data_IF_156213334470
#
_entry.id   IF_156213334470
#
_cell.length_a   1.000
_cell.length_b   1.000
_cell.length_c   1.000
_cell.angle_alpha   90.00
_cell.angle_beta   90.00
_cell.angle_gamma   90.00
#
_symmetry.space_group_name_H-M   'P 1'
#
loop_
_entity.id
_entity.type
_entity.pdbx_description
1 polymer ?
#
# COMPACT_ATOMS: atom_id res chain seq x y z
N UNK A 1 -22.99 43.96 15.16
CA UNK A 1 -21.91 42.91 14.41
C UNK A 1 -22.73 41.84 13.98
N UNK A 2 -22.38 41.45 12.53
CA UNK A 2 -22.64 39.71 12.39
C UNK A 2 -21.42 39.23 11.92
N UNK A 3 -20.95 38.66 12.76
CA UNK A 3 -19.69 37.95 12.53
C UNK A 3 -19.36 36.71 11.69
N UNK A 4 -18.70 37.21 10.58
CA UNK A 4 -18.27 36.52 9.71
C UNK A 4 -17.67 34.97 10.11
N UNK A 5 -18.33 34.29 9.66
CA UNK A 5 -17.94 32.85 9.39
C UNK A 5 -17.19 33.13 8.79
N UNK A 6 -15.86 32.46 8.99
CA UNK A 6 -14.56 31.92 7.77
C UNK A 6 -14.89 31.01 6.95
N UNK A 7 -15.35 31.25 5.08
CA UNK A 7 -15.74 30.04 4.74
C UNK A 7 -14.44 29.07 4.46
N UNK A 8 -14.49 28.08 5.45
CA UNK A 8 -13.13 27.23 5.22
C UNK A 8 -13.04 26.71 4.01
N UNK A 9 -11.71 27.48 4.20
CA UNK A 9 -11.10 27.10 2.42
C UNK A 9 -11.20 25.52 2.42
N UNK A 10 -11.97 24.79 1.44
CA UNK A 10 -11.94 23.57 0.83
C UNK A 10 -10.43 23.29 0.74
N UNK A 11 -10.33 22.18 1.60
CA UNK A 11 -8.52 21.60 1.67
C UNK A 11 -8.07 21.33 0.18
N UNK A 12 -7.24 21.72 -0.62
CA UNK A 12 -6.49 21.43 -1.82
C UNK A 12 -6.14 19.97 -1.68
N UNK A 13 -6.79 18.73 -2.48
CA UNK A 13 -6.78 17.79 -2.65
C UNK A 13 -5.92 17.43 -3.91
N UNK A 14 -5.06 17.19 -3.70
CA UNK A 14 -3.77 16.70 -4.95
C UNK A 14 -3.84 14.93 -5.42
N UNK A 15 -4.04 15.22 -7.02
CA UNK A 15 -3.64 13.67 -7.30
C UNK A 15 -2.79 12.95 -6.85
N UNK A 16 -2.23 11.56 -6.43
CA UNK A 16 -0.94 10.83 -5.70
C UNK A 16 -1.26 10.07 -6.90
N UNK A 17 0.22 9.36 -7.58
CA UNK A 17 0.08 7.68 -7.67
C UNK A 17 1.54 7.44 -7.31
N UNK A 18 1.42 5.87 -7.38
CA UNK A 18 2.66 5.49 -6.76
C UNK A 18 2.94 3.82 -7.76
N UNK A 19 3.73 3.42 -7.86
CA UNK A 19 4.13 2.28 -8.45
C UNK A 19 4.94 1.36 -7.46
N UNK A 20 4.37 0.26 -7.76
CA UNK A 20 4.80 -0.84 -6.93
C UNK A 20 5.79 -2.25 -7.82
N UNK A 21 6.58 -2.84 -7.48
CA UNK A 21 7.56 -3.82 -7.82
C UNK A 21 7.80 -5.08 -7.12
N UNK A 22 7.30 -6.10 -7.41
CA UNK A 22 7.42 -7.17 -6.74
C UNK A 22 9.00 -6.93 -5.25
N UNK A 23 8.24 -6.97 -3.86
CA UNK A 23 8.94 -7.47 -3.04
C UNK A 23 9.52 -5.18 -2.81
N UNK A 24 8.68 -4.76 -3.43
CA UNK A 24 9.18 -3.30 -3.28
C UNK A 24 7.97 -2.89 -2.27
N UNK A 25 8.43 -1.80 -1.23
CA UNK A 25 7.59 -0.87 -0.63
C UNK A 25 7.41 0.43 -0.66
N UNK A 26 6.47 1.02 -0.58
CA UNK A 26 6.47 2.30 -0.89
C UNK A 26 5.91 3.37 0.69
N UNK A 27 6.50 4.16 0.89
CA UNK A 27 6.22 4.55 2.38
C UNK A 27 5.41 5.86 1.77
N UNK A 28 4.50 5.87 2.08
CA UNK A 28 3.95 7.80 2.27
C UNK A 28 4.82 8.59 2.53
N UNK A 29 5.19 9.93 2.09
CA UNK A 29 5.64 11.06 3.28
C UNK A 29 4.32 12.11 3.39
N UNK A 30 3.59 11.54 3.15
CA UNK A 30 2.40 11.91 4.02
C UNK A 30 0.90 11.48 3.74
N UNK A 31 0.68 11.28 4.72
CA UNK A 31 -1.10 10.58 4.42
C UNK A 31 -1.66 10.93 2.91
N UNK A 32 -2.09 9.64 2.36
CA UNK A 32 -2.84 9.94 1.39
C UNK A 32 -4.36 8.99 1.08
N UNK A 33 -5.21 9.20 0.49
CA UNK A 33 -6.53 8.28 0.46
C UNK A 33 -6.20 7.52 -0.74
N UNK A 34 -5.86 5.99 -0.32
CA UNK A 34 -5.87 5.31 -1.22
C UNK A 34 -7.25 4.83 -2.06
N UNK A 35 -7.33 4.89 -3.09
CA UNK A 35 -9.08 5.24 -4.54
C UNK A 35 -8.37 3.57 -5.03
N UNK A 36 -8.13 2.99 -5.52
CA UNK A 36 -7.86 2.89 -6.59
C UNK A 36 -6.12 1.51 -6.33
N UNK A 37 -6.49 0.63 -6.81
CA UNK A 37 -5.32 -0.44 -7.10
C UNK A 37 -5.31 -0.88 -8.46
N UNK A 38 -4.37 -0.99 -8.99
CA UNK A 38 -4.34 -1.68 -10.52
C UNK A 38 -3.05 -2.76 -10.58
N UNK A 39 -3.16 -3.67 -11.00
CA UNK A 39 -2.17 -4.79 -11.47
C UNK A 39 -2.12 -4.28 -12.98
N UNK A 40 -0.83 -4.46 -13.86
CA UNK A 40 -0.31 -4.03 -14.59
C UNK A 40 0.34 -5.24 -15.31
N UNK A 41 0.56 -5.81 -15.70
CA UNK A 41 0.94 -7.42 -16.31
C UNK A 41 1.04 -7.82 -17.54
N UNK A 42 2.11 -8.66 -17.87
CA UNK A 42 2.33 -9.11 -18.98
C UNK A 42 0.92 -9.72 -20.01
N UNK A 43 0.67 -9.84 -20.68
CA UNK A 43 0.01 -10.64 -21.71
C UNK A 43 -0.29 -12.48 -21.54
N UNK A 44 0.72 -13.04 -20.65
CA UNK A 44 0.46 -14.34 -20.43
C UNK A 44 0.97 -14.76 -19.18
N UNK A 45 0.58 -15.47 -18.38
CA UNK A 45 1.48 -16.42 -17.53
C UNK A 45 0.23 -15.53 -16.04
N UNK A 46 0.30 -16.23 -15.23
CA UNK A 46 -0.67 -15.55 -13.62
C UNK A 46 0.11 -15.44 -12.92
N UNK A 47 -0.75 -14.34 -12.06
CA UNK A 47 0.21 -13.71 -11.01
C UNK A 47 -0.90 -13.50 -9.96
N UNK A 48 -0.57 -13.57 -8.88
CA UNK A 48 -1.25 -13.31 -7.42
C UNK A 48 0.03 -11.98 -6.58
N UNK A 49 -0.96 -10.66 -6.37
CA UNK A 49 -0.37 -9.57 -5.84
C UNK A 49 -1.35 -9.73 -4.77
N UNK A 50 -1.03 -9.88 -3.71
CA UNK A 50 -1.15 -9.44 -2.02
C UNK A 50 -0.85 -7.76 -1.53
N UNK A 51 -1.12 -6.83 -1.06
CA UNK A 51 -0.96 -5.65 -1.02
C UNK A 51 -1.26 -5.83 0.47
N UNK A 52 0.13 -5.17 1.17
CA UNK A 52 -0.32 -4.70 3.00
C UNK A 52 0.00 -3.34 3.11
N UNK A 53 -0.72 -3.48 4.16
CA UNK A 53 -0.46 -1.95 5.04
C UNK A 53 0.33 -2.12 6.46
N UNK A 54 1.26 -1.15 6.95
CA UNK A 54 1.68 -1.86 8.41
C UNK A 54 1.93 -0.32 8.82
N UNK A 55 1.38 0.28 9.92
CA UNK A 55 1.42 1.79 10.50
C UNK A 55 3.02 1.46 11.28
N UNK A 56 3.73 3.23 11.40
CA UNK A 56 4.52 2.67 11.61
C UNK A 56 5.25 2.28 13.39
N UNK A 57 3.97 2.13 14.04
CA UNK A 57 4.55 1.28 15.09
C UNK A 57 3.76 -0.71 15.08
N UNK A 58 5.04 -0.94 16.02
CA UNK A 58 5.30 -2.55 15.52
C UNK A 58 3.98 -3.45 15.38
N UNK A 59 2.73 -3.05 14.64
CA UNK A 59 1.65 -4.06 14.55
C UNK A 59 1.52 -4.48 13.24
N UNK A 60 1.04 -6.03 13.06
CA UNK A 60 0.90 -6.74 12.16
C UNK A 60 0.31 -5.98 10.64
N UNK A 61 0.71 -6.25 9.68
CA UNK A 61 0.82 -6.05 8.22
C UNK A 61 -1.10 -6.44 8.10
N UNK A 62 -1.73 -5.55 7.37
CA UNK A 62 -3.03 -5.96 7.51
C UNK A 62 -3.14 -6.05 6.06
N UNK A 63 -3.48 -6.76 5.86
CA UNK A 63 -4.11 -7.51 3.90
C UNK A 63 -5.32 -6.37 3.58
N UNK A 64 -4.91 -5.50 2.25
CA UNK A 64 -5.56 -4.36 1.76
C UNK A 64 -6.73 -4.82 0.53
N UNK A 65 -5.65 -5.86 -0.03
CA UNK A 65 -6.63 -6.41 -1.36
C UNK A 65 -5.55 -7.42 -1.60
N UNK A 66 -6.25 -8.33 -2.68
CA UNK A 66 -5.29 -9.56 -3.63
C UNK A 66 -5.98 -9.21 -4.87
N UNK A 67 -4.76 -9.12 -5.81
CA UNK A 67 -5.04 -8.74 -7.36
C UNK A 67 -4.64 -10.08 -8.17
N UNK A 68 -5.27 -10.64 -8.93
CA UNK A 68 -5.05 -11.49 -9.51
C UNK A 68 -5.01 -11.21 -11.40
N UNK A 69 -4.67 -12.07 -12.14
CA UNK A 69 -5.12 -11.84 -13.93
C UNK A 69 -6.47 -12.15 -14.00
N UNK A 70 -7.31 -12.47 -13.01
CA UNK A 70 -8.74 -12.34 -13.56
C UNK A 70 -9.93 -11.21 -12.89
N UNK A 71 -8.96 -10.39 -11.62
CA UNK A 71 -9.37 -9.66 -10.97
C UNK A 71 -8.39 -8.33 -10.83
N UNK A 72 -7.65 -8.32 -11.94
CA UNK A 72 -6.38 -7.21 -11.86
C UNK A 72 -6.65 -5.47 -11.21
N UNK A 73 -7.60 -5.36 -10.83
CA UNK A 73 -8.12 -4.12 -10.25
C UNK A 73 -8.86 -4.16 -8.66
N UNK A 74 -8.30 -3.10 -7.68
CA UNK A 74 -9.60 -3.26 -6.65
C UNK A 74 -9.86 -1.85 -6.44
N UNK A 75 -11.03 -1.26 -6.23
CA UNK A 75 -11.51 0.00 -5.50
C UNK A 75 -11.51 -0.24 -4.15
N UNK A 76 -10.43 0.84 -3.99
CA UNK A 76 -10.32 0.74 -2.26
C UNK A 76 -11.27 2.46 -1.55
N UNK A 77 -11.19 2.82 -0.63
CA UNK A 77 -11.82 3.94 0.19
C UNK A 77 -10.88 3.66 1.55
N UNK A 78 -9.43 3.88 1.40
CA UNK A 78 -8.81 4.14 2.72
C UNK A 78 -7.94 5.10 3.13
N UNK A 79 -7.86 5.38 4.05
CA UNK A 79 -6.72 6.46 4.56
C UNK A 79 -5.40 5.63 4.64
N UNK A 80 -4.37 6.16 4.15
CA UNK A 80 -3.27 4.90 4.51
C UNK A 80 -1.96 6.40 5.00
N UNK A 81 -2.16 6.48 6.47
CA UNK A 81 -1.13 7.22 7.69
C UNK A 81 0.13 7.86 6.78
N UNK A 82 0.68 8.52 7.22
CA UNK A 82 1.76 9.19 6.89
C UNK A 82 3.08 8.54 7.45
N UNK A 83 2.96 7.60 8.77
CA UNK A 83 4.02 6.77 9.04
C UNK A 83 3.74 5.16 8.70
N UNK A 84 2.69 5.15 7.77
CA UNK A 84 2.50 3.89 7.53
C UNK A 84 3.22 3.40 5.99
N UNK A 85 3.53 2.11 6.26
CA UNK A 85 4.10 1.42 4.77
C UNK A 85 3.02 1.02 3.90
N UNK A 86 3.21 1.00 2.88
CA UNK A 86 2.89 -0.20 2.03
C UNK A 86 3.28 -1.05 1.11
N UNK A 87 3.37 -2.59 1.00
CA UNK A 87 4.45 -3.16 0.81
C UNK A 87 3.37 -4.16 -0.40
N UNK A 88 4.07 -4.59 -1.49
CA UNK A 88 3.75 -5.67 -2.17
C UNK A 88 4.38 -6.68 -2.32
N UNK A 89 3.48 -8.14 -2.13
CA UNK A 89 4.14 -8.99 -2.34
C UNK A 89 3.59 -9.71 -4.23
N UNK A 90 4.39 -10.42 -4.81
CA UNK A 90 4.07 -11.01 -5.77
C UNK A 90 4.63 -12.45 -5.78
N UNK A 91 3.20 -13.33 -6.50
CA UNK A 91 3.38 -14.54 -6.89
C UNK A 91 3.36 -15.33 -8.27
N UNK A 92 3.54 -16.26 -8.39
CA UNK A 92 3.07 -16.67 -10.01
C UNK A 92 4.17 -16.48 -10.76
N UNK A 93 4.31 -17.45 -12.63
CA UNK A 93 5.37 -17.10 -13.16
C UNK A 93 5.13 -16.19 -13.83
N UNK A 94 4.19 -14.95 -13.98
CA UNK A 94 4.62 -13.26 -14.47
C UNK A 94 5.20 -12.49 -13.52
N UNK A 95 5.40 -12.59 -12.00
CA UNK A 95 5.32 -11.93 -11.12
C UNK A 95 6.37 -10.89 -11.37
N UNK A 96 7.36 -11.16 -11.93
CA UNK A 96 8.66 -10.68 -12.59
C UNK A 96 8.17 -9.49 -13.53
N UNK A 97 7.42 -9.38 -13.99
CA UNK A 97 7.06 -8.66 -15.02
C UNK A 97 5.59 -7.39 -14.72
N UNK A 98 4.99 -7.87 -13.61
CA UNK A 98 4.38 -6.62 -12.77
C UNK A 98 4.37 -6.09 -11.98
N UNK A 99 3.35 -4.87 -13.02
CA UNK A 99 3.63 -3.54 -11.87
C UNK A 99 2.56 -3.04 -11.17
N UNK A 100 2.35 -2.22 -10.10
CA UNK A 100 1.08 -2.62 -9.21
C UNK A 100 0.77 -0.69 -8.93
N UNK A 101 0.10 -0.27 -9.60
CA UNK A 101 -0.36 1.18 -9.64
C UNK A 101 -1.67 1.20 -8.34
N UNK A 102 -0.70 2.03 -7.56
CA UNK A 102 -1.78 2.66 -6.54
C UNK A 102 -1.72 4.38 -6.48
N UNK A 103 -3.32 4.60 -6.95
CA UNK A 103 -4.10 6.10 -6.97
C UNK A 103 -4.89 6.57 -6.10
N UNK A 104 -4.58 7.46 -5.82
CA UNK A 104 -5.44 8.96 -4.66
C UNK A 104 -5.11 9.90 -4.90
N UNK A 105 -5.63 10.58 -3.80
CA UNK A 105 -5.39 11.70 -3.55
C UNK A 105 -4.84 12.00 -1.81
N UNK A 106 -3.99 13.01 -1.86
CA UNK A 106 -3.69 13.72 -0.99
C UNK A 106 -3.44 15.18 -0.46
N UNK A 107 -3.77 15.50 0.61
CA UNK A 107 -3.99 16.88 1.48
C UNK A 107 -2.62 17.51 0.58
N UNK A 108 -2.42 18.65 0.70
CA UNK A 108 -1.44 19.55 0.21
C UNK A 108 -0.96 19.76 1.87
N UNK A 109 0.05 19.37 2.15
CA UNK A 109 0.96 19.51 3.38
C UNK A 109 1.82 20.59 3.40
N UNK A 110 2.14 21.89 3.97
CA UNK A 110 2.94 23.15 3.43
C UNK A 110 4.47 22.28 3.77
N UNK A 111 4.78 21.26 4.09
CA UNK A 111 6.03 20.66 4.23
C UNK A 111 6.38 19.41 3.83
N UNK A 112 6.70 19.04 2.23
CA UNK A 112 7.47 17.62 2.06
C UNK A 112 8.73 17.41 2.16
N UNK A 113 8.87 17.05 3.49
CA UNK A 113 10.25 16.84 3.80
C UNK A 113 10.48 15.17 3.56
N UNK A 114 11.09 14.80 2.38
CA UNK A 114 11.15 13.90 1.84
C UNK A 114 11.30 12.80 2.56
N UNK A 115 10.88 11.96 3.52
CA UNK A 115 11.17 10.81 4.40
C UNK A 115 11.22 9.48 3.36
N UNK A 116 12.51 9.29 2.47
CA UNK A 116 13.16 8.32 2.27
C UNK A 116 13.73 7.01 3.10
N UNK A 117 12.75 6.82 3.96
CA UNK A 117 13.29 5.52 4.49
C UNK A 117 13.61 4.19 3.85
N UNK A 118 15.02 3.70 4.05
CA UNK A 118 15.90 3.08 3.23
C UNK A 118 15.29 1.75 2.93
N UNK A 119 14.76 1.08 1.70
CA UNK A 119 14.82 -0.32 1.57
C UNK A 119 15.05 -1.43 2.30
N UNK A 120 15.90 -1.24 3.08
CA UNK A 120 16.25 -2.55 4.21
C UNK A 120 14.91 -2.39 5.35
N UNK A 121 14.28 -0.94 5.64
CA UNK A 121 13.28 -1.24 6.36
C UNK A 121 11.93 -1.59 5.95
N UNK A 122 11.73 -1.93 4.66
CA UNK A 122 10.60 -2.58 3.42
C UNK A 122 11.35 -4.03 3.65
N UNK A 123 12.69 -4.53 3.48
CA UNK A 123 13.04 -5.84 3.91
C UNK A 123 12.62 -6.20 5.14
N UNK A 124 12.74 -6.17 5.80
CA UNK A 124 12.99 -6.53 7.38
C UNK A 124 10.90 -5.81 7.56
N UNK A 125 9.96 -5.13 7.15
CA UNK A 125 8.95 -5.47 7.20
C UNK A 125 8.10 -6.55 6.27
N UNK A 126 8.97 -6.83 4.99
CA UNK A 126 8.95 -8.64 4.74
C UNK A 126 8.70 -9.51 5.42
N UNK A 127 10.06 -9.35 5.89
CA UNK A 127 11.01 -10.76 6.62
C UNK A 127 10.29 -11.18 7.85
N UNK A 128 9.19 -10.40 8.56
CA UNK A 128 8.22 -9.94 9.42
C UNK A 128 7.19 -10.73 9.10
N UNK A 129 6.51 -10.82 8.02
CA UNK A 129 5.79 -11.38 7.50
C UNK A 129 5.35 -12.30 6.77
N UNK A 130 7.02 -13.19 5.89
CA UNK A 130 6.99 -14.35 6.00
C UNK A 130 7.58 -15.16 7.48
N UNK A 131 7.49 -14.75 8.57
CA UNK A 131 8.26 -15.78 9.75
C UNK A 131 6.71 -15.63 10.49
N UNK A 132 5.24 -15.15 10.29
CA UNK A 132 4.08 -14.69 10.55
C UNK A 132 3.51 -16.17 9.77
N UNK A 133 3.49 -15.96 8.33
CA UNK A 133 3.01 -17.05 7.69
C UNK A 133 3.10 -18.16 7.99
N UNK A 134 4.40 -18.22 8.76
CA UNK A 134 5.33 -19.95 9.04
C UNK A 134 4.35 -20.45 10.50
N UNK A 135 4.52 -19.12 10.92
CA UNK A 135 3.56 -19.17 12.41
C UNK A 135 2.13 -19.43 12.68
N UNK A 136 1.39 -19.12 11.52
CA UNK A 136 -0.16 -19.47 11.15
C UNK A 136 0.10 -20.87 11.07
N UNK A 137 0.31 -21.20 9.50
CA UNK A 137 0.74 -22.41 9.00
C UNK A 137 0.67 -23.59 9.52
N UNK A 138 1.32 -23.73 10.87
CA UNK A 138 2.02 -24.36 12.17
C UNK A 138 0.85 -24.75 12.90
N UNK A 139 -0.37 -23.94 12.45
CA UNK A 139 -1.60 -24.36 13.98
C UNK A 139 -2.47 -25.19 13.86
N UNK A 140 -2.55 -25.77 12.01
CA UNK A 140 -3.98 -26.68 12.24
C UNK A 140 -3.73 -27.87 11.95
N UNK A 141 -2.77 -28.79 12.92
CA UNK A 141 -2.54 -30.37 13.48
C UNK A 141 -2.53 -30.61 14.71
N UNK A 142 -4.02 -30.46 15.58
CA UNK A 142 -4.12 -31.17 16.87
C UNK A 142 -5.71 -31.46 16.80
N UNK A 143 -6.51 -31.95 15.98
CA UNK A 143 -7.66 -32.54 17.34
C UNK A 143 -7.73 -34.21 16.38
#
# INVERSE_FOLDING_TARGET
QRSAVPRGQAPELMFVGYVLRDGEGSFADCAFRLTQVVAVAPKTGDFVVRLYVRSGGSGNPALLCSLTRARPQAKLDLIVPSDACVACEMSGAARGGVEVHLVGYRRRSRAAAACSRPAAAVRDALAALDEWEEAEAGSDESD
#
